data_IF_994165584509
#
_entry.id   IF_994165584509
#
_cell.length_a   1.000
_cell.length_b   1.000
_cell.length_c   1.000
_cell.angle_alpha   90.00
_cell.angle_beta   90.00
_cell.angle_gamma   90.00
#
_symmetry.space_group_name_H-M   'P 1'
#
loop_
_entity.id
_entity.type
_entity.pdbx_description
1 polymer ?
#
# COMPACT_ATOMS: atom_id res chain seq x y z
N UNK A 1 -25.61 -21.25 -20.82
CA UNK A 1 -24.52 -21.83 -20.31
C UNK A 1 -24.42 -22.76 -19.48
N UNK A 2 -25.42 -23.77 -19.72
CA UNK A 2 -24.78 -25.02 -18.29
C UNK A 2 -23.65 -26.27 -19.64
N UNK A 3 -22.63 -26.01 -20.04
CA UNK A 3 -21.31 -27.19 -20.07
C UNK A 3 -20.10 -26.93 -19.75
N UNK A 4 -19.72 -27.13 -18.74
CA UNK A 4 -18.32 -26.78 -18.40
C UNK A 4 -17.76 -27.78 -17.19
N UNK A 5 -18.97 -29.27 -16.78
CA UNK A 5 -18.67 -30.26 -16.39
C UNK A 5 -18.92 -31.49 -17.27
N UNK A 6 -17.97 -31.54 -18.36
CA UNK A 6 -17.55 -32.97 -19.01
C UNK A 6 -16.80 -33.64 -17.58
N UNK A 7 -17.22 -34.92 -17.67
CA UNK A 7 -16.42 -35.84 -17.80
C UNK A 7 -15.42 -36.03 -18.91
N UNK A 8 -14.06 -35.26 -18.55
CA UNK A 8 -12.92 -36.08 -19.01
C UNK A 8 -11.54 -36.10 -18.11
N UNK A 9 -11.12 -37.21 -18.33
CA UNK A 9 -9.78 -37.34 -17.19
C UNK A 9 -8.99 -35.94 -17.81
N UNK A 10 -8.25 -35.25 -16.28
CA UNK A 10 -7.20 -34.22 -16.53
C UNK A 10 -7.49 -33.09 -16.13
N UNK A 11 -8.78 -32.64 -15.92
CA UNK A 11 -8.51 -31.08 -16.05
C UNK A 11 -7.70 -30.86 -14.31
N UNK A 12 -7.04 -29.96 -13.96
CA UNK A 12 -6.31 -29.68 -12.59
C UNK A 12 -7.92 -29.05 -11.78
N UNK A 13 -8.02 -30.42 -10.86
CA UNK A 13 -8.78 -29.55 -9.72
C UNK A 13 -8.32 -28.64 -9.25
N UNK A 14 -7.47 -28.16 -8.55
CA UNK A 14 -6.71 -26.83 -8.48
C UNK A 14 -7.07 -25.85 -9.14
N UNK A 15 -7.27 -25.99 -10.35
CA UNK A 15 -7.44 -24.59 -11.31
C UNK A 15 -9.07 -24.62 -11.20
N UNK A 16 -9.89 -25.60 -11.05
CA UNK A 16 -11.33 -25.74 -10.92
C UNK A 16 -11.83 -24.50 -9.56
N UNK A 17 -11.34 -25.11 -8.73
CA UNK A 17 -11.23 -24.40 -7.20
C UNK A 17 -10.47 -23.27 -7.36
N UNK A 18 -9.76 -23.08 -7.63
CA UNK A 18 -9.23 -21.38 -8.23
C UNK A 18 -10.35 -20.46 -8.70
N UNK A 19 -10.98 -21.20 -10.07
CA UNK A 19 -11.94 -20.38 -10.88
C UNK A 19 -13.01 -19.75 -9.92
N UNK A 20 -13.44 -20.24 -8.34
CA UNK A 20 -14.57 -20.20 -7.35
C UNK A 20 -14.12 -18.72 -7.04
N UNK A 21 -12.55 -18.53 -7.23
CA UNK A 21 -12.38 -17.50 -5.97
C UNK A 21 -12.94 -15.78 -6.76
N UNK A 22 -12.68 -15.95 -8.00
CA UNK A 22 -13.92 -14.82 -8.65
C UNK A 22 -15.22 -14.75 -8.96
N UNK A 23 -15.91 -15.78 -8.85
CA UNK A 23 -17.14 -15.91 -8.78
C UNK A 23 -17.41 -15.56 -6.76
N UNK A 24 -16.77 -15.93 -6.05
CA UNK A 24 -17.47 -15.53 -5.14
C UNK A 24 -17.27 -13.96 -4.97
N UNK A 25 -16.48 -13.37 -5.12
CA UNK A 25 -16.87 -11.75 -4.99
C UNK A 25 -17.80 -10.92 -6.08
N UNK A 26 -18.56 -11.77 -6.66
CA UNK A 26 -19.76 -11.40 -7.82
C UNK A 26 -20.86 -12.41 -7.78
N UNK A 27 -20.63 -13.33 -7.22
CA UNK A 27 -21.88 -14.45 -6.86
C UNK A 27 -21.76 -15.17 -6.06
N UNK A 28 -21.65 -14.89 -4.65
CA UNK A 28 -21.07 -15.75 -3.32
C UNK A 28 -22.14 -17.10 -3.29
N UNK A 29 -23.79 -16.95 -3.53
CA UNK A 29 -23.98 -17.85 -3.49
C UNK A 29 -24.04 -19.41 -4.64
N UNK A 30 -23.67 -18.54 -6.06
CA UNK A 30 -23.17 -19.44 -6.83
C UNK A 30 -22.19 -19.98 -6.44
N UNK A 31 -21.13 -19.72 -5.80
CA UNK A 31 -19.71 -19.95 -5.15
C UNK A 31 -20.33 -21.19 -4.41
N UNK A 32 -20.96 -21.08 -3.34
CA UNK A 32 -21.18 -22.26 -2.28
C UNK A 32 -21.90 -23.17 -3.42
N UNK A 33 -22.77 -22.78 -3.97
CA UNK A 33 -23.23 -24.44 -4.67
C UNK A 33 -23.05 -24.81 -5.69
N UNK A 34 -21.41 -24.58 -6.24
CA UNK A 34 -20.07 -25.08 -6.65
C UNK A 34 -19.04 -26.01 -6.25
N UNK A 35 -18.82 -25.11 -5.11
CA UNK A 35 -18.50 -25.73 -3.79
C UNK A 35 -18.87 -27.34 -3.17
N UNK A 36 -20.34 -26.84 -3.08
CA UNK A 36 -21.15 -28.40 -2.58
C UNK A 36 -20.89 -29.46 -3.58
N UNK A 37 -21.60 -28.55 -4.76
CA UNK A 37 -21.42 -30.07 -6.36
C UNK A 37 -20.07 -30.65 -6.35
N UNK A 38 -19.00 -29.86 -5.70
CA UNK A 38 -17.76 -30.44 -6.52
C UNK A 38 -17.07 -31.30 -4.61
N UNK A 39 -17.58 -31.44 -3.56
CA UNK A 39 -17.33 -31.89 -2.45
C UNK A 39 -17.79 -33.18 -2.33
N UNK A 40 -18.26 -34.12 -3.13
CA UNK A 40 -17.82 -35.64 -3.46
C UNK A 40 -17.01 -35.99 -4.50
N UNK A 41 -16.73 -35.15 -5.50
CA UNK A 41 -15.30 -35.33 -6.31
C UNK A 41 -14.11 -35.03 -4.86
N UNK A 42 -14.18 -34.37 -4.08
CA UNK A 42 -13.09 -34.42 -3.41
C UNK A 42 -12.30 -35.51 -2.63
N UNK A 43 -13.19 -36.89 -2.94
CA UNK A 43 -12.42 -37.66 -2.12
C UNK A 43 -10.91 -37.89 -2.94
N UNK A 44 -9.84 -38.57 -2.24
CA UNK A 44 -8.62 -38.40 -2.94
C UNK A 44 -7.82 -37.43 -3.23
N UNK A 45 -8.34 -36.00 -2.60
CA UNK A 45 -8.19 -35.29 -2.94
C UNK A 45 -6.77 -34.70 -2.31
N UNK A 46 -5.45 -33.76 -2.23
CA UNK A 46 -4.12 -33.95 -1.96
C UNK A 46 -4.49 -32.69 -0.80
N UNK A 47 -4.05 -32.72 0.29
CA UNK A 47 -3.76 -31.78 0.69
C UNK A 47 -4.23 -29.99 0.56
N UNK A 48 -3.65 -29.40 -0.63
CA UNK A 48 -3.27 -28.52 -1.21
C UNK A 48 -4.81 -28.20 -1.92
N UNK A 49 -5.20 -29.08 -2.57
CA UNK A 49 -6.98 -29.58 -3.06
C UNK A 49 -8.03 -28.92 -2.16
N UNK A 50 -7.78 -29.50 -0.58
CA UNK A 50 -8.68 -29.25 0.07
C UNK A 50 -8.25 -28.13 1.10
N UNK A 51 -6.86 -27.71 1.00
CA UNK A 51 -6.71 -26.73 1.88
C UNK A 51 -7.48 -25.22 1.01
N UNK A 52 -6.85 -25.38 -0.69
CA UNK A 52 -7.43 -24.13 -1.20
C UNK A 52 -9.14 -24.69 -1.41
N UNK A 53 -9.98 -25.56 -1.52
CA UNK A 53 -11.24 -25.56 -1.56
C UNK A 53 -11.98 -24.93 0.07
N UNK A 54 -11.15 -25.43 0.69
CA UNK A 54 -12.00 -24.90 2.28
C UNK A 54 -11.53 -23.10 2.03
N UNK A 55 -10.58 -22.59 1.70
CA UNK A 55 -10.34 -20.98 1.80
C UNK A 55 -11.05 -20.23 1.02
N UNK A 56 -11.50 -20.93 -0.54
CA UNK A 56 -12.44 -20.34 -1.39
C UNK A 56 -14.32 -21.09 -0.71
N UNK A 57 -14.10 -21.84 -0.07
CA UNK A 57 -15.16 -22.11 0.98
C UNK A 57 -15.84 -20.97 2.43
N UNK A 58 -14.70 -20.52 2.55
CA UNK A 58 -14.76 -19.97 4.12
C UNK A 58 -15.22 -17.91 3.05
N UNK A 59 -14.16 -18.17 1.98
CA UNK A 59 -14.23 -16.77 1.49
C UNK A 59 -15.84 -16.54 1.04
N UNK A 60 -16.70 -17.51 0.36
CA UNK A 60 -17.57 -17.98 -0.50
C UNK A 60 -18.75 -17.44 1.02
N UNK A 61 -18.65 -18.07 2.22
CA UNK A 61 -19.38 -18.09 3.33
C UNK A 61 -19.50 -16.82 3.76
N UNK A 62 -18.31 -16.40 4.34
CA UNK A 62 -18.07 -14.21 4.28
C UNK A 62 -19.02 -13.52 3.30
N UNK A 63 -18.57 -13.66 2.27
CA UNK A 63 -19.00 -13.31 1.02
C UNK A 63 -21.06 -13.34 1.23
N UNK A 64 -21.69 -14.19 1.28
CA UNK A 64 -23.03 -14.47 1.89
C UNK A 64 -23.42 -14.12 2.77
N UNK A 65 -22.52 -13.35 3.60
CA UNK A 65 -22.76 -13.31 5.20
C UNK A 65 -23.65 -14.46 5.81
N UNK A 66 -22.66 -15.71 5.67
CA UNK A 66 -22.83 -16.55 6.87
C UNK A 66 -21.75 -16.66 8.10
N UNK A 67 -22.64 -16.14 9.47
CA UNK A 67 -22.00 -16.06 10.10
C UNK A 67 -21.04 -17.22 11.10
N UNK A 68 -19.45 -17.16 10.98
CA UNK A 68 -19.22 -18.53 11.38
C UNK A 68 -18.75 -18.50 12.70
N UNK A 69 -19.16 -19.96 13.17
CA UNK A 69 -19.21 -19.86 15.05
C UNK A 69 -18.19 -21.05 15.04
N UNK A 70 -17.37 -21.08 14.59
CA UNK A 70 -16.01 -22.10 14.90
C UNK A 70 -14.68 -21.61 13.85
N UNK A 71 -13.19 -21.67 14.50
CA UNK A 71 -12.12 -21.39 13.94
C UNK A 71 -11.06 -22.55 13.59
N UNK A 72 -11.99 -23.82 13.46
CA UNK A 72 -11.30 -25.04 13.27
C UNK A 72 -10.88 -25.11 12.04
N UNK A 73 -11.38 -24.45 11.06
CA UNK A 73 -11.38 -24.67 9.40
C UNK A 73 -10.12 -23.73 9.00
N UNK A 74 -9.82 -22.43 9.87
CA UNK A 74 -8.75 -21.31 9.50
C UNK A 74 -7.81 -22.15 10.50
N UNK A 75 -7.89 -22.63 11.26
CA UNK A 75 -6.65 -23.20 11.82
C UNK A 75 -6.02 -24.01 11.20
N UNK A 76 -6.40 -25.11 10.69
CA UNK A 76 -5.88 -26.14 9.86
C UNK A 76 -5.58 -24.92 8.49
N UNK A 77 -5.77 -23.96 8.16
CA UNK A 77 -5.41 -22.96 6.95
C UNK A 77 -4.41 -22.33 7.15
N UNK A 78 -4.40 -21.79 7.90
CA UNK A 78 -3.08 -21.42 8.65
C UNK A 78 -1.49 -22.03 8.97
N UNK A 79 -1.82 -23.22 9.85
CA UNK A 79 -0.92 -24.08 9.28
C UNK A 79 -0.34 -24.88 8.11
N UNK A 80 -1.49 -25.11 7.40
CA UNK A 80 -0.94 -25.28 6.20
C UNK A 80 -0.17 -24.14 5.18
N UNK A 81 -0.51 -22.88 5.18
CA UNK A 81 -0.10 -22.21 4.20
C UNK A 81 0.98 -21.10 5.24
N UNK A 82 1.00 -21.26 6.67
CA UNK A 82 2.33 -20.90 6.61
C UNK A 82 3.54 -22.15 6.77
N UNK A 83 3.42 -23.30 6.32
CA UNK A 83 4.80 -24.09 6.14
C UNK A 83 5.02 -24.70 4.80
N UNK A 84 3.48 -25.42 4.40
CA UNK A 84 3.28 -26.30 3.37
C UNK A 84 2.97 -25.58 1.62
N UNK A 85 2.09 -24.37 2.05
CA UNK A 85 1.28 -23.77 1.10
C UNK A 85 1.99 -22.51 0.05
N UNK A 86 0.97 -22.36 -0.84
CA UNK A 86 1.47 -21.26 -1.66
C UNK A 86 1.33 -20.09 -0.90
N UNK A 87 2.99 -19.38 -0.78
CA UNK A 87 2.74 -18.23 0.53
C UNK A 87 2.12 -16.94 -0.16
N UNK A 88 1.71 -16.93 -1.60
CA UNK A 88 1.06 -15.58 -2.28
C UNK A 88 -0.07 -15.86 -1.72
N UNK A 89 -1.01 -16.58 -0.84
CA UNK A 89 -2.68 -16.75 -0.56
C UNK A 89 -2.27 -16.33 1.02
N UNK A 90 -1.68 -16.15 1.90
CA UNK A 90 -1.20 -16.14 3.23
C UNK A 90 -2.17 -14.76 3.69
N UNK A 91 -1.68 -13.52 2.59
CA UNK A 91 -2.52 -12.16 3.20
C UNK A 91 -4.54 -12.62 3.42
N UNK A 92 -4.65 -13.64 2.18
CA UNK A 92 -5.78 -14.43 2.07
C UNK A 92 -6.59 -14.94 3.10
N UNK A 93 -5.92 -15.48 3.50
CA UNK A 93 -5.60 -16.54 4.61
C UNK A 93 -5.84 -16.05 5.92
N UNK A 94 -4.82 -15.08 6.21
CA UNK A 94 -4.78 -14.42 7.25
C UNK A 94 -6.38 -12.88 7.33
N UNK A 95 -6.44 -12.88 5.58
CA UNK A 95 -7.49 -11.96 6.02
C UNK A 95 -9.14 -12.53 6.25
N UNK A 96 -9.15 -13.84 6.04
CA UNK A 96 -10.33 -14.94 6.13
C UNK A 96 -10.27 -15.02 7.51
N UNK A 97 -8.86 -15.59 8.04
CA UNK A 97 -8.68 -15.78 9.86
C UNK A 97 -9.52 -14.60 10.61
N UNK A 98 -8.84 -13.10 10.07
CA UNK A 98 -9.64 -12.00 11.21
C UNK A 98 -10.85 -11.70 10.67
N UNK A 99 -11.65 -12.19 9.54
CA UNK A 99 -12.56 -12.32 9.37
C UNK A 99 -13.54 -13.08 10.05
N UNK A 100 -13.03 -14.90 10.01
CA UNK A 100 -13.93 -15.76 11.46
C UNK A 100 -13.97 -14.83 12.47
N UNK A 101 -12.77 -14.70 12.99
CA UNK A 101 -12.65 -14.02 14.48
C UNK A 101 -13.45 -12.67 14.95
N UNK A 102 -13.73 -12.35 13.77
CA UNK A 102 -14.64 -11.39 14.20
C UNK A 102 -16.44 -11.69 14.13
N UNK A 103 -16.51 -12.48 13.33
CA UNK A 103 -17.88 -13.25 13.28
C UNK A 103 -18.13 -13.80 14.96
N UNK A 104 -17.06 -13.82 14.89
CA UNK A 104 -17.07 -14.61 16.81
C UNK A 104 -16.90 -13.93 17.80
N UNK A 105 -17.35 -12.65 17.55
CA UNK A 105 -16.92 -11.29 18.38
C UNK A 105 -15.68 -11.13 18.81
N UNK A 106 -14.32 -12.06 18.53
CA UNK A 106 -13.07 -12.38 19.03
C UNK A 106 -12.60 -11.15 18.63
N UNK A 107 -12.56 -9.95 18.66
CA UNK A 107 -11.73 -8.90 18.00
C UNK A 107 -10.06 -8.78 18.65
N UNK A 108 -9.79 -9.02 19.74
CA UNK A 108 -8.63 -9.66 20.17
C UNK A 108 -7.70 -10.36 19.20
N UNK A 109 -8.28 -11.83 18.53
CA UNK A 109 -7.49 -12.72 18.26
C UNK A 109 -7.91 -12.20 16.16
N UNK A 110 -8.83 -11.19 15.94
CA UNK A 110 -9.24 -10.87 14.48
C UNK A 110 -7.56 -9.99 14.38
N UNK A 111 -7.63 -8.78 15.27
CA UNK A 111 -6.89 -7.84 14.76
C UNK A 111 -5.67 -8.28 14.53
N UNK A 112 -4.68 -9.14 15.32
CA UNK A 112 -3.39 -9.43 14.60
C UNK A 112 -3.48 -10.07 13.59
N UNK A 113 -4.47 -10.62 12.86
CA UNK A 113 -4.64 -11.58 11.86
C UNK A 113 -4.80 -10.44 10.68
N UNK A 114 -5.73 -9.44 10.86
CA UNK A 114 -5.72 -8.12 9.88
C UNK A 114 -4.22 -7.45 9.75
N UNK A 115 -3.56 -7.29 11.15
CA UNK A 115 -2.32 -6.50 11.04
C UNK A 115 -1.43 -7.35 10.13
N UNK A 116 -1.32 -8.86 10.17
CA UNK A 116 -0.35 -9.28 8.95
C UNK A 116 -1.01 -9.10 8.02
N UNK A 117 -2.21 -9.40 7.01
CA UNK A 117 -2.29 -8.18 6.36
C UNK A 117 -1.76 -7.58 6.11
N UNK A 118 -1.84 -6.60 6.24
CA UNK A 118 -1.50 -5.21 6.20
C UNK A 118 0.06 -4.93 6.17
N UNK A 119 0.85 -5.46 6.50
CA UNK A 119 2.01 -5.84 6.92
C UNK A 119 2.99 -6.55 5.69
N UNK A 120 1.52 -7.70 5.61
CA UNK A 120 2.19 -8.69 4.18
C UNK A 120 1.95 -7.96 2.57
N UNK A 121 0.78 -7.18 2.71
CA UNK A 121 0.02 -6.86 1.45
C UNK A 121 0.76 -5.53 0.92
N UNK A 122 1.25 -5.86 0.12
CA UNK A 122 1.48 -4.58 -0.96
C UNK A 122 0.14 -3.29 -0.73
N UNK A 123 0.36 -2.17 -0.55
CA UNK A 123 -0.33 -1.36 -0.29
C UNK A 123 -1.16 -0.80 -1.52
N UNK A 124 -0.50 -1.15 -2.78
CA UNK A 124 -1.50 -1.54 -3.72
C UNK A 124 -2.82 -1.98 -4.27
N UNK A 125 -2.67 -3.08 -3.18
CA UNK A 125 -3.71 -4.42 -3.54
C UNK A 125 -5.05 -3.98 -2.19
N UNK A 126 -6.01 -4.65 -2.73
CA UNK A 126 -7.32 -4.79 -2.13
C UNK A 126 -7.64 -4.57 -0.98
N UNK A 127 -6.92 -6.09 -0.61
CA UNK A 127 -7.05 -6.76 0.86
C UNK A 127 -6.64 -5.74 1.83
N UNK A 128 -5.00 -5.18 1.57
CA UNK A 128 -4.65 -3.93 2.16
C UNK A 128 -5.87 -3.65 2.76
N UNK A 129 -6.35 -2.49 2.60
CA UNK A 129 -7.79 -1.61 2.69
C UNK A 129 -8.71 -2.06 3.33
N UNK A 130 -9.00 -3.23 2.59
CA UNK A 130 -10.36 -4.11 3.25
C UNK A 130 -9.79 -4.66 4.92
N UNK A 131 -8.72 -5.02 4.75
CA UNK A 131 -7.98 -4.74 6.48
C UNK A 131 -8.05 -3.96 7.23
N UNK A 132 -7.50 -2.93 6.36
CA UNK A 132 -7.95 -1.41 7.41
C UNK A 132 -9.33 -0.97 7.61
N UNK A 133 -10.21 -1.45 6.58
CA UNK A 133 -11.52 -1.57 6.74
C UNK A 133 -12.06 -1.86 8.35
N UNK A 134 -11.78 -3.12 8.17
CA UNK A 134 -11.78 -4.26 9.34
C UNK A 134 -11.63 -3.51 11.00
N UNK A 135 -10.16 -3.30 10.81
CA UNK A 135 -9.11 -2.66 11.82
C UNK A 135 -9.95 -1.29 12.32
N UNK A 136 -10.47 -0.49 11.63
CA UNK A 136 -11.04 0.75 11.77
C UNK A 136 -12.00 0.25 12.73
N UNK A 137 -13.22 -0.20 12.38
CA UNK A 137 -14.51 -1.42 13.33
C UNK A 137 -13.60 -1.83 14.66
N UNK A 138 -12.65 -2.87 14.72
CA UNK A 138 -12.52 -2.94 16.02
C UNK A 138 -11.77 -1.90 16.67
N UNK A 139 -10.84 -0.79 16.57
CA UNK A 139 -10.34 0.44 17.21
C UNK A 139 -11.80 1.31 17.74
N UNK A 140 -13.06 1.85 16.29
CA UNK A 140 -14.26 1.69 16.73
C UNK A 140 -14.66 1.09 17.64
N UNK A 141 -14.70 -0.08 17.90
CA UNK A 141 -15.42 -0.78 19.31
C UNK A 141 -14.42 -0.51 20.23
N UNK A 142 -12.66 -0.31 20.45
CA UNK A 142 -12.05 -0.39 21.66
C UNK A 142 -11.81 1.15 22.07
N UNK A 143 -12.25 2.14 21.81
CA UNK A 143 -12.48 3.36 21.75
C UNK A 143 -11.15 4.16 20.76
N UNK A 144 -11.00 3.63 20.33
CA UNK A 144 -9.54 3.83 19.88
C UNK A 144 -9.85 5.05 18.31
N UNK A 145 -10.62 5.67 18.65
CA UNK A 145 -11.22 6.59 17.79
C UNK A 145 -10.55 7.55 16.79
N UNK A 146 -9.13 7.78 16.66
CA UNK A 146 -8.44 8.43 16.27
C UNK A 146 -7.72 7.54 14.78
N UNK A 147 -7.37 6.47 15.88
CA UNK A 147 -6.76 4.65 14.99
C UNK A 147 -8.03 4.92 13.90
N UNK A 148 -8.80 4.38 14.35
CA UNK A 148 -10.02 4.08 13.90
C UNK A 148 -10.36 4.61 12.31
N UNK A 149 -10.81 6.33 12.83
CA UNK A 149 -10.68 7.20 11.73
C UNK A 149 -9.61 7.32 10.87
N UNK A 150 -8.28 6.89 10.47
CA UNK A 150 -7.05 6.84 9.96
C UNK A 150 -7.00 5.80 9.57
N UNK A 151 -7.45 4.97 9.74
CA UNK A 151 -7.88 3.52 8.89
C UNK A 151 -8.81 3.02 7.67
N UNK A 152 -10.19 3.83 8.33
CA UNK A 152 -11.13 4.20 7.41
C UNK A 152 -10.77 5.46 6.36
N UNK A 153 -9.77 6.44 6.82
CA UNK A 153 -9.62 6.98 5.98
C UNK A 153 -8.78 6.56 4.34
N UNK A 154 -7.88 6.29 4.96
CA UNK A 154 -6.84 4.86 4.21
C UNK A 154 -8.31 4.14 3.34
N UNK A 155 -8.79 3.72 3.85
CA UNK A 155 -9.70 2.47 3.03
C UNK A 155 -10.81 3.73 1.75
N UNK A 156 -11.06 4.78 2.41
CA UNK A 156 -11.61 5.97 1.84
C UNK A 156 -10.67 6.05 0.41
N UNK A 157 -10.07 6.67 0.65
CA UNK A 157 -8.82 7.02 -0.50
C UNK A 157 -8.30 6.15 -1.68
N UNK A 158 -8.17 5.05 -1.08
CA UNK A 158 -7.93 3.65 -2.27
C UNK A 158 -9.24 3.32 -2.40
N UNK A 159 -10.50 3.45 -2.56
CA UNK A 159 -11.66 2.91 -3.03
C UNK A 159 -12.52 4.00 -4.04
N UNK A 160 -12.13 5.07 -3.49
CA UNK A 160 -12.39 6.48 -4.29
C UNK A 160 -11.14 6.43 -5.56
N UNK A 161 -10.21 6.12 -5.62
CA UNK A 161 -9.61 6.21 -7.12
C UNK A 161 -9.73 4.68 -7.64
N UNK A 162 -10.64 3.65 -7.09
CA UNK A 162 -11.13 2.79 -7.91
C UNK A 162 -12.61 2.35 -8.00
N UNK A 163 -13.24 3.52 -7.78
CA UNK A 163 -14.52 3.99 -8.07
C UNK A 163 -15.54 3.41 -7.37
N UNK A 164 -14.99 2.23 -6.52
CA UNK A 164 -16.13 1.41 -5.59
C UNK A 164 -17.03 2.17 -4.53
N UNK A 165 -18.00 2.70 -5.01
CA UNK A 165 -19.13 3.27 -4.65
C UNK A 165 -19.34 2.90 -3.11
N UNK A 166 -19.50 1.48 -2.55
CA UNK A 166 -20.42 0.79 -1.69
C UNK A 166 -18.92 0.66 -0.72
N UNK A 167 -18.10 0.45 -0.77
CA UNK A 167 -16.78 0.41 0.11
C UNK A 167 -16.60 1.75 0.24
N UNK A 168 -16.70 3.02 -0.71
CA UNK A 168 -16.66 4.39 0.42
C UNK A 168 -17.67 5.07 0.93
N UNK A 169 -18.86 4.16 0.76
CA UNK A 169 -20.02 4.71 1.43
C UNK A 169 -19.70 4.43 3.40
N UNK A 170 -19.16 2.80 3.23
CA UNK A 170 -18.81 2.44 4.22
C UNK A 170 -17.52 2.72 4.47
N UNK A 171 -16.58 3.28 4.51
CA UNK A 171 -15.38 4.15 5.00
C UNK A 171 -15.77 5.51 5.58
N UNK A 172 -16.75 6.32 5.08
CA UNK A 172 -17.24 7.44 5.10
C UNK A 172 -18.38 7.05 6.77
N UNK A 173 -18.95 5.97 6.39
CA UNK A 173 -19.76 5.74 7.69
C UNK A 173 -18.85 5.71 9.21
N UNK A 174 -17.99 4.30 8.60
CA UNK A 174 -17.11 4.57 10.18
C UNK A 174 -16.16 5.89 10.43
N UNK A 175 -15.59 6.47 9.21
CA UNK A 175 -15.29 8.22 9.92
C UNK A 175 -16.07 8.80 10.70
N UNK A 176 -17.57 8.79 10.31
CA UNK A 176 -18.52 9.74 10.86
C UNK A 176 -18.79 9.06 11.96
N UNK A 177 -18.97 8.03 12.38
CA UNK A 177 -18.99 7.10 13.64
C UNK A 177 -17.47 7.59 14.47
N UNK A 178 -16.93 7.56 14.30
CA UNK A 178 -15.28 8.20 15.11
C UNK A 178 -15.82 9.68 15.50
N UNK A 179 -15.81 10.01 14.68
CA UNK A 179 -16.10 11.22 14.93
C UNK A 179 -17.25 11.95 15.92
N UNK A 180 -18.34 11.02 15.59
CA UNK A 180 -19.68 11.15 16.40
C UNK A 180 -18.88 10.76 18.31
N UNK A 181 -18.36 9.17 17.98
CA UNK A 181 -17.80 9.21 19.38
C UNK A 181 -17.18 9.68 20.28
N UNK A 182 -15.90 10.74 19.10
CA UNK A 182 -15.53 12.20 19.66
C UNK A 182 -16.20 13.20 19.67
N UNK A 183 -17.36 13.56 19.72
CA UNK A 183 -18.70 14.58 20.13
C UNK A 183 -18.77 15.32 18.73
N UNK A 184 -18.00 15.20 18.05
CA UNK A 184 -17.68 16.03 16.64
C UNK A 184 -18.71 15.38 15.62
N UNK A 185 -20.28 16.01 16.15
CA UNK A 185 -21.17 15.70 15.87
C UNK A 185 -21.48 16.57 14.46
N UNK A 186 -21.34 17.59 14.27
CA UNK A 186 -21.49 18.71 12.85
C UNK A 186 -20.37 17.45 11.93
N UNK A 187 -18.93 17.52 11.98
CA UNK A 187 -18.01 16.64 11.26
C UNK A 187 -18.77 15.66 10.50
N UNK A 188 -18.96 14.58 11.70
CA UNK A 188 -19.62 12.98 11.30
C UNK A 188 -20.60 12.94 10.26
N UNK A 189 -21.86 14.53 10.62
CA UNK A 189 -22.80 14.69 9.68
C UNK A 189 -22.58 15.18 8.47
N UNK A 190 -21.34 15.20 7.85
CA UNK A 190 -20.55 15.86 6.93
C UNK A 190 -20.60 14.67 6.34
N UNK A 191 -20.12 13.52 6.84
CA UNK A 191 -19.63 12.37 5.59
C UNK A 191 -20.57 11.35 6.10
N UNK A 192 -21.66 11.27 6.93
CA UNK A 192 -22.91 10.73 6.63
C UNK A 192 -23.69 11.22 5.63
N UNK A 193 -23.87 12.17 5.41
CA UNK A 193 -24.15 12.80 4.03
C UNK A 193 -23.44 12.49 3.18
N UNK A 194 -22.56 12.00 2.55
CA UNK A 194 -21.60 12.01 1.81
C UNK A 194 -21.70 10.59 1.40
N UNK A 195 -22.09 9.74 2.58
CA UNK A 195 -22.05 8.03 2.52
C UNK A 195 -23.59 7.64 1.95
N UNK A 196 -24.38 8.68 2.58
CA UNK A 196 -26.04 8.72 1.65
C UNK A 196 -26.08 8.49 0.51
N UNK A 197 -25.38 9.67 0.12
CA UNK A 197 -25.52 9.40 -1.44
C UNK A 197 -25.02 8.79 -2.40
N UNK A 198 -23.75 8.11 -1.51
CA UNK A 198 -23.47 6.79 -2.44
C UNK A 198 -24.03 5.79 -2.73
N UNK A 199 -24.79 5.52 -1.06
CA UNK A 199 -25.39 4.28 -0.74
C UNK A 199 -26.68 4.41 -1.99
N UNK A 200 -27.37 5.39 -2.20
CA UNK A 200 -28.46 5.67 -2.82
C UNK A 200 -28.44 5.78 -4.49
N UNK A 201 -27.10 5.98 -4.81
CA UNK A 201 -27.12 6.20 -5.93
C UNK A 201 -26.34 4.17 -5.92
N UNK A 202 -26.36 3.84 -5.67
CA UNK A 202 -25.97 2.00 -5.35
C UNK A 202 -26.63 1.18 -5.32
N UNK A 203 -28.18 1.75 -4.61
CA UNK A 203 -29.56 1.16 -4.51
C UNK A 203 -29.54 -0.28 -3.38
N UNK A 204 -28.45 0.15 -2.76
CA UNK A 204 -28.47 -1.10 -1.44
C UNK A 204 -29.40 0.02 -0.11
N UNK A 205 -30.70 -0.71 0.01
CA UNK A 205 -31.57 -0.06 0.69
C UNK A 205 -31.40 0.02 2.26
N UNK A 206 -31.37 -1.96 2.84
CA UNK A 206 -30.48 -2.53 3.65
C UNK A 206 -29.49 -1.08 4.37
N UNK A 207 -28.63 -0.97 3.76
CA UNK A 207 -27.47 0.43 4.27
C UNK A 207 -28.00 1.88 4.07
N UNK A 208 -28.92 2.37 3.28
CA UNK A 208 -29.25 3.30 3.46
C UNK A 208 -30.01 3.53 5.00
N UNK A 209 -31.02 2.54 5.10
CA UNK A 209 -31.81 2.60 6.35
C UNK A 209 -30.72 2.49 7.52
N UNK A 210 -29.53 1.99 7.40
CA UNK A 210 -28.84 2.34 8.87
C UNK A 210 -28.37 3.57 8.70
N UNK A 211 -27.67 3.74 7.93
CA UNK A 211 -26.87 5.66 7.94
C UNK A 211 -28.10 6.63 8.40
N UNK A 212 -29.25 6.46 7.75
CA UNK A 212 -30.01 7.12 8.03
C UNK A 212 -30.55 7.09 9.38
N UNK A 213 -30.55 5.93 9.92
CA UNK A 213 -30.65 5.83 11.78
C UNK A 213 -29.60 6.56 12.04
N UNK A 214 -28.14 6.26 11.19
CA UNK A 214 -26.78 6.93 11.98
C UNK A 214 -26.92 8.62 12.22
N UNK A 215 -27.51 9.23 10.82
CA UNK A 215 -27.72 10.37 10.98
C UNK A 215 -29.33 11.05 11.83
N UNK A 216 -30.27 10.01 11.76
CA UNK A 216 -31.12 10.43 12.99
C UNK A 216 -30.60 10.50 14.94
N UNK A 217 -29.68 9.61 14.78
CA UNK A 217 -28.95 9.32 16.02
C UNK A 217 -27.92 10.77 16.22
N UNK A 218 -27.15 11.57 15.48
CA UNK A 218 -26.25 12.72 15.41
C UNK A 218 -27.05 13.97 15.41
N UNK A 219 -28.58 14.43 15.23
CA UNK A 219 -29.39 14.71 14.92
C UNK A 219 -30.09 14.87 16.18
N UNK A 220 -30.33 13.52 16.81
CA UNK A 220 -30.32 13.36 18.76
C UNK A 220 -29.84 14.00 19.35
N UNK A 221 -28.32 13.71 19.31
CA UNK A 221 -27.33 14.11 20.34
C UNK A 221 -26.71 15.69 20.37
N UNK A 222 -27.07 16.40 18.36
CA UNK A 222 -27.49 17.86 18.47
C UNK A 222 -28.40 18.29 19.17
N UNK A 223 -29.51 17.90 20.10
CA UNK A 223 -30.65 18.16 20.36
C UNK A 223 -31.95 18.41 19.72
N UNK A 224 -31.60 18.40 17.97
CA UNK A 224 -32.63 18.99 17.15
C UNK A 224 -33.70 17.64 16.51
N UNK A 225 -34.52 17.14 17.57
CA UNK A 225 -35.04 16.37 17.82
C UNK A 225 -36.02 16.14 16.63
N UNK A 226 -37.05 17.22 16.08
CA UNK A 226 -37.70 17.06 14.91
C UNK A 226 -37.16 16.68 13.73
N UNK A 227 -35.85 17.36 13.52
CA UNK A 227 -35.19 17.00 12.34
C UNK A 227 -34.53 15.33 12.23
N UNK A 228 -34.09 15.10 13.81
CA UNK A 228 -33.89 13.44 13.88
C UNK A 228 -35.12 12.52 13.53
N UNK A 229 -36.00 13.27 14.20
CA UNK A 229 -37.96 12.40 13.88
C UNK A 229 -37.82 11.76 12.06
N UNK A 230 -37.74 13.18 11.33
CA UNK A 230 -37.80 12.76 10.17
C UNK A 230 -36.77 11.84 9.80
N UNK A 231 -35.43 11.86 9.95
CA UNK A 231 -34.64 10.51 9.30
C UNK A 231 -34.61 9.20 9.87
N UNK A 232 -35.32 9.20 11.41
CA UNK A 232 -35.71 8.51 11.96
C UNK A 232 -37.29 7.12 11.65
N UNK A 233 -38.36 7.95 10.39
CA UNK A 233 -39.06 7.52 9.85
C UNK A 233 -38.76 6.93 8.85
N UNK A 234 -37.51 7.79 7.89
CA UNK A 234 -36.83 7.40 6.85
C UNK A 234 -36.44 5.88 6.92
N UNK A 235 -35.59 6.05 7.78
CA UNK A 235 -34.67 4.43 8.27
C UNK A 235 -35.56 3.39 8.65
N UNK A 236 -36.68 3.84 9.63
CA UNK A 236 -38.11 2.78 10.09
C UNK A 236 -38.29 1.97 8.32
N UNK A 237 -38.89 2.78 7.67
CA UNK A 237 -39.20 2.49 6.25
C UNK A 237 -38.36 1.58 5.30
N UNK A 238 -37.16 1.00 5.56
CA UNK A 238 -35.83 0.20 5.35
C UNK A 238 -35.63 -0.32 6.04
N UNK A 239 -35.81 -0.54 7.03
CA UNK A 239 -35.41 -2.03 8.38
C UNK A 239 -35.50 -2.77 8.05
N UNK A 240 -34.50 -3.83 8.25
CA UNK A 240 -34.52 -5.63 8.09
C UNK A 240 -34.25 -6.15 9.56
N UNK A 241 -33.82 -7.14 9.11
CA UNK A 241 -33.66 -8.11 10.54
C UNK A 241 -31.86 -7.83 11.02
N UNK A 242 -30.80 -7.53 10.02
CA UNK A 242 -29.86 -6.59 10.49
C UNK A 242 -29.83 -5.28 11.24
N UNK A 243 -30.61 -4.54 10.98
CA UNK A 243 -30.93 -3.34 11.01
C UNK A 243 -31.88 -2.74 12.14
N UNK A 244 -32.47 -4.16 12.40
CA UNK A 244 -33.50 -3.90 13.67
C UNK A 244 -33.29 -3.23 14.75
N UNK A 245 -32.46 -3.52 15.43
CA UNK A 245 -31.38 -3.31 16.93
C UNK A 245 -31.66 -2.08 17.22
N UNK A 246 -30.75 -1.24 16.59
CA UNK A 246 -30.22 0.44 16.28
C UNK A 246 -30.95 1.03 16.41
N UNK A 247 -32.11 0.78 14.76
CA UNK A 247 -32.73 1.81 14.51
C UNK A 247 -34.39 2.00 15.34
N UNK A 248 -34.86 0.90 15.76
CA UNK A 248 -35.68 0.95 16.89
C UNK A 248 -35.44 1.10 18.23
N UNK A 249 -34.39 1.10 18.26
CA UNK A 249 -33.60 1.94 19.69
C UNK A 249 -33.66 3.09 19.59
N UNK A 250 -33.74 4.00 18.51
CA UNK A 250 -32.85 5.43 18.46
C UNK A 250 -34.31 6.27 18.09
N UNK A 251 -35.12 5.26 17.44
CA UNK A 251 -36.22 5.94 16.77
C UNK A 251 -37.13 5.60 17.80
N UNK A 252 -37.07 5.05 18.88
CA UNK A 252 -38.20 5.44 19.95
C UNK A 252 -37.97 6.00 21.24
N UNK A 253 -35.91 5.94 21.11
CA UNK A 253 -35.63 7.49 21.87
C UNK A 253 -36.05 8.55 21.71
N UNK A 254 -35.95 8.97 20.11
CA UNK A 254 -36.39 10.11 19.74
C UNK A 254 -38.16 10.53 19.40
N UNK A 255 -38.76 9.05 19.57
CA UNK A 255 -40.02 9.88 19.62
C UNK A 255 -40.50 10.38 20.98
N UNK A 256 -40.04 8.96 21.94
CA UNK A 256 -40.34 10.16 23.73
C UNK A 256 -39.69 11.47 23.41
N UNK A 257 -38.64 11.61 22.95
CA UNK A 257 -38.34 13.05 23.24
C UNK A 257 -39.11 13.92 22.11
N UNK A 258 -39.82 13.74 21.42
CA UNK A 258 -40.57 14.47 20.78
C UNK A 258 -41.94 14.68 21.12
N UNK A 259 -42.22 13.62 21.79
CA UNK A 259 -43.58 13.37 22.87
C UNK A 259 -44.21 12.45 21.80
N UNK A 260 -44.20 11.99 21.92
CA UNK A 260 -44.53 10.61 20.68
C UNK A 260 -44.82 9.23 22.02
N UNK A 261 -45.35 9.29 22.65
CA UNK A 261 -44.48 7.67 23.78
C UNK A 261 -45.37 6.86 23.10
N UNK A 262 -46.50 6.87 22.78
CA UNK A 262 -47.36 5.76 21.93
C UNK A 262 -46.26 5.39 21.29
N UNK A 263 -45.74 5.76 20.00
CA UNK A 263 -44.75 5.33 19.09
C UNK A 263 -43.82 4.84 20.00
N UNK A 264 -43.21 5.36 20.56
CA UNK A 264 -41.94 4.79 21.53
C UNK A 264 -42.41 3.80 21.73
N UNK A 265 -43.14 3.49 22.72
CA UNK A 265 -43.71 2.05 23.07
C UNK A 265 -43.48 1.14 22.38
N UNK A 266 -44.88 1.35 21.01
CA UNK A 266 -44.41 0.02 20.29
C UNK A 266 -43.30 -0.16 19.63
N UNK A 267 -42.23 0.93 19.71
CA UNK A 267 -40.97 -0.02 18.85
C UNK A 267 -39.73 0.09 20.04
N UNK A 268 -40.26 0.34 21.14
CA UNK A 268 -39.53 -0.14 22.48
C UNK A 268 -40.12 -2.46 22.33
N UNK A 269 -41.36 -2.00 22.67
CA UNK A 269 -41.98 -4.05 22.34
C UNK A 269 -41.13 -4.48 21.38
N UNK A 270 -41.25 -3.81 19.71
CA UNK A 270 -40.55 -4.18 19.22
C UNK A 270 -39.17 -4.99 19.32
N UNK A 271 -38.16 -3.71 20.29
CA UNK A 271 -37.33 -4.19 20.05
C UNK A 271 -36.69 -5.22 21.49
N UNK A 272 -37.97 -5.57 21.98
CA UNK A 272 -37.92 -6.42 22.95
C UNK A 272 -37.98 -7.24 22.51
N UNK A 273 -38.58 -7.80 21.85
CA UNK A 273 -38.20 -9.41 20.81
C UNK A 273 -37.69 -10.02 20.36
N UNK A 274 -36.38 -9.02 19.87
CA UNK A 274 -35.62 -9.23 19.02
C UNK A 274 -34.49 -10.30 20.18
N UNK A 275 -34.43 -11.05 19.57
CA UNK A 275 -33.11 -12.53 19.85
C UNK A 275 -31.99 -11.48 20.34
N UNK A 276 -31.99 -9.98 21.13
CA UNK A 276 -30.54 -9.88 21.61
C UNK A 276 -30.82 -8.80 22.75
N UNK A 277 -29.97 -9.25 23.34
CA UNK A 277 -29.86 -9.41 25.10
C UNK A 277 -29.43 -7.39 25.56
N UNK A 278 -28.58 -6.88 24.42
CA UNK A 278 -28.63 -5.51 24.46
C UNK A 278 -30.25 -4.70 23.93
N UNK A 279 -30.36 -5.30 23.15
CA UNK A 279 -31.98 -5.26 22.99
C UNK A 279 -32.87 -5.63 23.83
N UNK A 280 -32.90 -6.45 24.30
CA UNK A 280 -33.76 -6.52 25.96
C UNK A 280 -33.50 -5.83 27.00
N UNK A 281 -32.35 -5.64 27.46
CA UNK A 281 -31.95 -4.82 28.21
C UNK A 281 -32.29 -2.98 28.31
N UNK A 282 -32.17 -2.87 26.95
CA UNK A 282 -32.90 -1.74 26.39
C UNK A 282 -33.92 -1.08 26.71
N UNK A 283 -34.97 -2.02 25.84
CA UNK A 283 -36.24 -1.87 26.04
C UNK A 283 -36.88 -2.12 27.14
N UNK A 284 -36.52 -2.92 27.90
CA UNK A 284 -37.05 -3.70 29.55
C UNK A 284 -37.01 -2.53 30.44
N UNK A 285 -36.05 -1.22 30.56
CA UNK A 285 -35.66 -0.29 30.82
C UNK A 285 -37.08 1.15 31.10
N UNK A 286 -36.45 1.09 29.27
CA UNK A 286 -37.27 2.01 28.79
C UNK A 286 -38.95 1.61 29.09
N UNK A 287 -39.81 0.78 29.05
CA UNK A 287 -40.96 0.32 29.28
C UNK A 287 -40.97 -0.42 30.65
N UNK A 288 -39.86 -0.53 31.35
CA UNK A 288 -40.45 -0.45 32.89
C UNK A 288 -40.76 1.11 33.41
N UNK A 289 -39.70 2.15 33.04
CA UNK A 289 -40.23 3.01 33.18
C UNK A 289 -41.18 4.01 32.76
N UNK A 290 -41.45 3.78 31.23
CA UNK A 290 -43.02 4.10 31.25
C UNK A 290 -44.38 3.74 31.66
N UNK A 291 -44.32 2.70 32.03
CA UNK A 291 -45.81 1.54 32.56
C UNK A 291 -45.44 2.50 34.32
N UNK A 292 -44.33 2.80 34.76
CA UNK A 292 -44.33 3.55 36.02
C UNK A 292 -44.59 4.98 36.66
N UNK A 293 -44.53 5.59 35.09
CA UNK A 293 -45.02 6.99 35.27
C UNK A 293 -46.49 7.03 34.62
N UNK A 294 -47.17 5.79 33.96
CA UNK A 294 -48.57 5.84 33.95
C UNK A 294 -49.25 4.79 34.93
N UNK A 295 -48.39 4.80 36.13
CA UNK A 295 -49.33 3.59 37.30
C UNK A 295 -49.46 2.54 36.66
N UNK A 296 -49.04 1.74 36.09
CA UNK A 296 -49.07 0.57 36.12
C UNK A 296 -48.10 -0.26 36.53
N UNK A 297 -48.43 -0.75 37.62
CA UNK A 297 -47.38 -1.12 38.94
C UNK A 297 -46.73 -2.49 38.53
N UNK A 298 -47.81 -3.56 37.88
CA UNK A 298 -47.79 -4.47 37.71
C UNK A 298 -46.77 -4.83 36.75
N UNK A 299 -46.82 -4.51 35.34
CA UNK A 299 -46.04 -4.45 34.21
C UNK A 299 -44.96 -3.46 34.58
N UNK A 300 -44.66 -2.93 35.18
CA UNK A 300 -43.24 -1.70 35.51
C UNK A 300 -42.86 -2.51 36.01
N UNK A 301 -42.84 -3.62 37.38
CA UNK A 301 -42.40 -4.43 37.81
C UNK A 301 -41.96 -5.70 37.47
N UNK A 302 -42.81 -6.23 36.06
CA UNK A 302 -41.90 -7.21 35.50
C UNK A 302 -40.86 -6.66 34.42
N UNK A 303 -40.67 -5.32 33.88
CA UNK A 303 -40.03 -5.07 33.42
C UNK A 303 -38.57 -4.31 33.74
N UNK A 304 -38.74 -4.00 35.15
CA UNK A 304 -37.83 -3.73 35.77
C UNK A 304 -36.70 -4.93 36.29
N UNK A 305 -37.82 -5.51 36.86
CA UNK A 305 -37.32 -7.09 37.12
C UNK A 305 -36.41 -7.78 35.88
N UNK A 306 -36.69 -7.84 35.00
CA UNK A 306 -36.16 -8.12 33.62
C UNK A 306 -34.39 -7.46 33.27
N UNK A 307 -35.10 -5.91 33.62
CA UNK A 307 -34.21 -5.03 33.20
C UNK A 307 -32.86 -5.61 34.40
N UNK A 308 -33.10 -5.28 35.73
CA UNK A 308 -31.83 -6.11 36.28
C UNK A 308 -31.29 -7.38 35.98
N UNK A 309 -31.76 -8.27 35.50
CA UNK A 309 -31.55 -9.66 35.33
C UNK A 309 -30.32 -9.49 34.29
N UNK A 310 -31.09 -8.75 32.84
CA UNK A 310 -30.55 -8.27 31.95
C UNK A 310 -28.83 -6.95 31.97
N UNK A 311 -29.20 -6.18 33.62
CA UNK A 311 -28.15 -5.36 33.48
C UNK A 311 -26.70 -6.97 34.11
N UNK A 312 -27.20 -7.38 34.83
CA UNK A 312 -26.14 -8.53 35.27
C UNK A 312 -25.60 -9.15 34.56
N UNK A 313 -26.21 -9.77 33.01
CA UNK A 313 -25.92 -10.51 31.90
C UNK A 313 -25.08 -9.54 31.39
N UNK A 314 -24.93 -8.30 30.92
CA UNK A 314 -24.58 -7.12 30.53
C UNK A 314 -23.03 -6.69 31.26
N UNK A 315 -23.06 -6.54 32.35
CA UNK A 315 -21.99 -6.34 33.20
C UNK A 315 -20.90 -7.74 33.53
N UNK A 316 -21.35 -8.82 33.05
CA UNK A 316 -20.21 -10.10 32.99
C UNK A 316 -20.05 -9.65 31.23
N UNK A 317 -20.82 -9.55 30.71
CA UNK A 317 -20.29 -9.39 29.37
C UNK A 317 -18.89 -7.84 29.27
N UNK A 318 -19.23 -7.04 29.69
CA UNK A 318 -18.56 -5.88 29.57
C UNK A 318 -17.09 -6.08 30.60
N UNK A 319 -17.03 -7.07 31.42
CA UNK A 319 -15.93 -6.99 32.01
C UNK A 319 -15.21 -7.85 31.44
N UNK A 320 -15.94 -8.78 30.72
CA UNK A 320 -14.97 -10.33 29.95
C UNK A 320 -14.41 -8.98 28.89
N UNK A 321 -15.21 -8.41 28.01
CA UNK A 321 -14.87 -7.43 26.82
C UNK A 321 -13.85 -6.15 27.35
N UNK A 322 -13.73 -5.84 28.39
CA UNK A 322 -13.46 -4.72 28.90
C UNK A 322 -11.31 -5.48 29.05
N UNK A 323 -11.19 -6.19 29.53
CA UNK A 323 -9.78 -7.43 29.80
C UNK A 323 -9.48 -7.71 27.94
N UNK A 324 -10.13 -7.97 27.93
CA UNK A 324 -10.01 -8.48 26.60
C UNK A 324 -9.48 -7.00 25.53
N UNK A 325 -10.41 -6.00 25.92
CA UNK A 325 -10.13 -5.26 24.90
C UNK A 325 -8.21 -4.55 25.32
N UNK A 326 -8.55 -4.33 26.78
CA UNK A 326 -7.14 -3.92 27.17
C UNK A 326 -5.89 -4.57 26.70
N UNK A 327 -6.09 -6.17 26.59
CA UNK A 327 -4.85 -6.63 25.94
C UNK A 327 -4.93 -6.70 24.55
N UNK A 328 -5.92 -6.46 23.56
CA UNK A 328 -5.71 -6.07 22.46
C UNK A 328 -5.18 -4.56 22.21
N UNK A 329 -5.89 -3.94 22.76
CA UNK A 329 -4.90 -2.52 22.77
C UNK A 329 -3.30 -2.46 23.10
N UNK A 330 -3.03 -2.97 23.73
CA UNK A 330 -1.56 -3.23 24.56
C UNK A 330 -1.17 -4.23 23.25
N UNK A 331 -1.34 -5.54 23.06
CA UNK A 331 -0.45 -6.41 21.68
C UNK A 331 -0.09 -5.58 20.77
N UNK A 332 -1.28 -4.50 20.48
CA UNK A 332 -1.62 -3.71 19.65
C UNK A 332 -0.17 -2.47 19.54
N UNK A 333 -0.52 -1.89 20.54
CA UNK A 333 0.65 -1.04 20.75
C UNK A 333 1.79 -1.33 20.49
N UNK A 334 2.17 -2.59 21.07
CA UNK A 334 4.07 -3.25 21.18
C UNK A 334 4.23 -2.96 19.72
N UNK A 335 2.95 -4.16 18.97
CA UNK A 335 3.67 -4.38 17.38
C UNK A 335 3.58 -3.23 16.94
N UNK A 336 2.45 -2.11 16.66
CA UNK A 336 2.84 -0.86 15.96
C UNK A 336 4.21 0.27 16.31
N UNK A 337 4.82 -0.26 17.75
CA UNK A 337 6.17 0.79 17.99
C UNK A 337 7.11 -0.53 17.58
N UNK A 338 6.85 -1.71 17.27
CA UNK A 338 8.21 -2.35 16.72
C UNK A 338 7.77 -2.17 15.23
N UNK A 339 7.14 -2.68 14.73
CA UNK A 339 6.60 -2.21 13.12
C UNK A 339 7.54 -0.22 12.86
N UNK A 340 7.27 0.18 13.49
CA UNK A 340 8.22 1.64 13.61
C UNK A 340 9.17 1.69 13.78
N UNK A 341 10.15 1.01 14.52
CA UNK A 341 11.08 1.05 14.69
C UNK A 341 11.87 0.67 13.68
N UNK A 342 10.96 -0.67 13.26
CA UNK A 342 11.71 -1.54 11.91
C UNK A 342 11.38 -0.36 10.16
N UNK A 343 10.66 -0.30 10.31
CA UNK A 343 10.47 1.06 9.57
C UNK A 343 11.50 1.90 9.41
N UNK A 344 12.22 2.36 10.82
CA UNK A 344 13.10 3.64 10.44
C UNK A 344 14.44 2.51 10.76
N UNK A 345 14.55 1.62 10.81
CA UNK A 345 15.93 0.41 10.87
C UNK A 345 15.78 0.37 9.21
N UNK A 346 14.88 -0.22 8.07
CA UNK A 346 14.84 -0.20 6.87
C UNK A 346 15.33 1.26 6.33
N UNK A 347 14.26 2.42 6.29
CA UNK A 347 15.03 3.53 6.03
C UNK A 347 15.89 4.07 6.28
N UNK A 348 16.98 4.12 7.32
CA UNK A 348 18.57 3.80 7.75
C UNK A 348 19.01 3.30 6.78
N UNK A 349 18.47 1.96 6.69
CA UNK A 349 19.76 1.25 5.81
C UNK A 349 19.49 1.65 4.53
N UNK A 350 18.41 1.71 3.90
CA UNK A 350 18.51 2.15 2.27
C UNK A 350 19.24 3.44 2.52
N UNK A 351 18.62 4.33 3.35
CA UNK A 351 19.44 6.11 3.18
C UNK A 351 21.17 5.57 3.20
N UNK A 352 21.98 4.42 3.83
CA UNK A 352 22.81 4.13 3.98
C UNK A 352 23.60 3.28 2.61
N UNK A 353 22.70 2.26 2.49
CA UNK A 353 23.16 1.86 0.65
C UNK A 353 23.15 3.06 -0.17
N UNK A 354 22.09 3.79 -0.42
CA UNK A 354 21.83 4.86 -1.59
C UNK A 354 23.53 5.67 -1.20
N UNK A 355 23.90 6.00 -0.42
CA UNK A 355 25.49 6.98 -0.11
C UNK A 355 26.16 5.99 -0.12
N UNK A 356 26.39 5.02 -0.08
CA UNK A 356 27.01 4.08 -0.71
C UNK A 356 27.46 4.02 -1.96
N UNK A 357 26.06 3.73 -3.12
CA UNK A 357 26.28 3.64 -4.24
C UNK A 357 26.56 5.13 -4.79
N UNK A 358 26.31 6.23 -4.54
CA UNK A 358 26.73 7.00 -4.84
C UNK A 358 28.39 7.55 -5.12
N UNK A 359 28.92 7.59 -3.79
CA UNK A 359 30.18 7.44 -3.45
C UNK A 359 30.44 6.15 -4.16
N UNK A 360 30.35 5.34 -4.70
CA UNK A 360 30.82 4.14 -5.37
C UNK A 360 30.76 4.86 -7.17
N UNK A 361 30.05 5.29 -7.31
CA UNK A 361 29.35 5.90 -8.62
C UNK A 361 30.44 7.04 -8.61
N UNK A 362 31.01 7.91 -7.46
CA UNK A 362 31.66 9.05 -7.79
C UNK A 362 33.21 8.55 -8.10
N UNK A 363 33.52 7.64 -6.98
CA UNK A 363 35.11 6.83 -7.23
C UNK A 363 35.28 6.29 -8.31
N UNK A 364 34.00 6.08 -9.28
CA UNK A 364 33.85 5.08 -10.86
C UNK A 364 34.38 6.54 -11.93
N UNK A 365 33.89 7.88 -11.60
CA UNK A 365 33.82 8.66 -12.35
C UNK A 365 34.88 9.43 -12.24
N UNK A 366 35.45 9.36 -11.06
CA UNK A 366 36.86 9.66 -10.58
C UNK A 366 38.14 9.02 -11.34
N UNK A 367 37.84 8.05 -10.99
CA UNK A 367 39.35 7.51 -12.11
C UNK A 367 38.97 7.31 -13.46
N UNK A 368 37.85 7.33 -13.86
CA UNK A 368 37.93 7.72 -15.57
C UNK A 368 38.15 9.33 -15.67
N UNK A 369 38.03 9.82 -15.13
CA UNK A 369 38.75 11.44 -15.21
C UNK A 369 40.04 11.18 -15.43
N UNK A 370 41.19 10.60 -14.37
CA UNK A 370 41.91 10.51 -14.13
C UNK A 370 42.33 9.68 -15.70
N UNK A 371 41.99 9.00 -15.96
CA UNK A 371 42.21 8.10 -17.07
C UNK A 371 42.29 8.65 -18.20
N UNK A 372 41.01 10.21 -18.33
CA UNK A 372 40.63 10.64 -19.36
C UNK A 372 42.44 11.50 -19.43
N UNK A 373 42.33 12.61 -17.94
CA UNK A 373 43.25 13.19 -18.38
C UNK A 373 44.95 12.88 -18.62
N UNK A 374 45.17 11.37 -17.75
CA UNK A 374 46.58 10.46 -18.42
C UNK A 374 46.32 10.44 -20.09
N UNK A 375 45.25 9.89 -20.30
CA UNK A 375 45.73 10.27 -22.47
C UNK A 375 45.93 11.66 -22.92
N UNK A 376 45.11 12.43 -22.27
CA UNK A 376 45.09 14.10 -22.90
C UNK A 376 46.63 14.19 -22.68
N UNK A 377 47.46 14.23 -21.40
CA UNK A 377 48.49 14.40 -21.17
C UNK A 377 49.39 13.37 -22.08
N UNK A 378 49.71 12.36 -22.31
CA UNK A 378 50.18 11.33 -23.23
C UNK A 378 49.84 12.09 -24.53
N UNK A 379 48.67 12.27 -25.08
CA UNK A 379 48.39 12.88 -26.74
C UNK A 379 49.43 13.98 -26.62
N UNK A 380 49.30 14.91 -25.61
CA UNK A 380 49.79 16.31 -25.54
C UNK A 380 51.28 16.20 -25.81
N UNK A 381 52.13 15.51 -25.00
CA UNK A 381 53.54 15.17 -25.06
C UNK A 381 53.85 14.30 -26.23
N UNK A 382 53.02 13.34 -26.82
CA UNK A 382 53.28 12.92 -28.34
C UNK A 382 52.91 14.46 -29.51
N UNK A 383 52.23 15.12 -29.24
CA UNK A 383 51.82 16.37 -30.23
C UNK A 383 53.09 17.03 -30.06
N UNK A 384 53.55 17.47 -29.26
CA UNK A 384 55.26 18.68 -28.83
C UNK A 384 55.89 17.75 -29.33
N UNK A 385 56.37 16.04 -28.92
CA UNK A 385 57.41 15.49 -29.79
C UNK A 385 57.30 15.35 -31.34
N UNK A 386 56.50 15.62 -31.87
CA UNK A 386 55.88 15.54 -33.03
C UNK A 386 56.46 16.45 -33.59
N UNK A 387 56.03 18.02 -33.22
CA UNK A 387 56.38 19.72 -33.16
C UNK A 387 57.42 19.73 -33.86
N UNK A 388 57.77 19.02 -32.17
CA UNK A 388 59.99 19.30 -32.15
C UNK A 388 60.17 18.29 -33.74
N UNK A 389 59.80 17.40 -33.68
CA UNK A 389 60.55 16.69 -35.15
C UNK A 389 60.25 17.31 -36.27
N UNK A 390 58.75 17.78 -36.54
CA UNK A 390 58.63 18.83 -37.65
C UNK A 390 60.04 19.92 -37.50
N UNK A 391 59.52 20.36 -36.51
CA UNK A 391 60.37 21.98 -36.68
C UNK A 391 62.24 20.93 -36.77
N UNK A 392 62.10 20.38 -36.26
CA UNK A 392 63.73 19.66 -36.73
C UNK A 392 63.90 19.10 -37.91
N UNK A 393 63.19 18.66 -38.98
CA UNK A 393 63.13 18.35 -40.21
C UNK A 393 62.48 19.44 -40.89
N UNK A 394 62.34 20.31 -40.64
CA UNK A 394 62.15 21.60 -41.70
C UNK A 394 63.85 22.67 -41.55
N UNK A 395 64.23 22.29 -40.48
CA UNK A 395 65.87 23.24 -40.36
C UNK A 395 66.87 22.36 -41.09
N UNK A 396 66.92 20.78 -40.63
CA UNK A 396 67.47 19.73 -41.26
C UNK A 396 67.41 20.67 -43.35
N UNK A 397 66.03 20.63 -43.75
CA UNK A 397 65.63 20.72 -45.07
C UNK A 397 66.44 21.95 -45.27
N UNK A 398 65.55 22.87 -44.68
CA UNK A 398 66.52 24.24 -44.43
C UNK A 398 68.19 24.18 -44.78
N UNK A 399 68.63 23.57 -43.72
CA UNK A 399 70.21 23.61 -44.17
C UNK A 399 70.88 22.65 -44.97
N UNK A 400 70.03 21.62 -45.79
CA UNK A 400 70.03 20.54 -46.53
C UNK A 400 70.07 21.55 -48.12
N UNK A 401 69.17 22.79 -48.08
CA UNK A 401 69.14 23.60 -49.38
C UNK A 401 70.27 24.67 -49.59
N UNK A 402 70.41 25.25 -48.40
CA UNK A 402 71.57 26.51 -47.75
C UNK A 402 73.04 25.25 -48.56
N UNK A 403 72.72 24.18 -47.63
CA UNK A 403 74.57 23.36 -48.48
C UNK A 403 74.17 23.35 -50.14
N UNK A 404 73.50 22.72 -50.58
CA UNK A 404 72.74 22.18 -52.03
C UNK A 404 73.54 23.58 -53.03
N UNK A 405 72.40 24.64 -51.89
CA UNK A 405 72.83 26.36 -53.12
C UNK A 405 74.02 26.59 -52.96
N UNK A 406 74.86 26.45 -51.53
CA UNK A 406 76.08 26.93 -51.40
C UNK A 406 76.86 25.85 -52.47
N UNK A 407 76.81 24.55 -52.53
CA UNK A 407 77.79 23.61 -53.55
C UNK A 407 77.90 23.63 -54.75
N UNK A 408 76.22 24.33 -55.94
CA UNK A 408 76.31 24.75 -56.73
C UNK A 408 77.10 25.97 -56.91
N UNK A 409 76.34 26.91 -56.36
CA UNK A 409 77.83 28.11 -55.62
C UNK A 409 79.44 28.31 -56.19
N UNK A 410 79.83 26.91 -55.87
CA UNK A 410 81.15 26.63 -55.33
C UNK A 410 81.51 25.95 -56.21
N UNK A 411 80.81 24.93 -57.46
CA UNK A 411 80.65 24.60 -58.60
C UNK A 411 81.07 25.61 -59.72
N UNK A 412 79.67 26.16 -59.65
CA UNK A 412 79.98 28.02 -60.31
C UNK A 412 81.24 28.26 -60.25
N UNK A 413 81.62 28.57 -59.44
CA UNK A 413 83.14 29.69 -59.11
C UNK A 413 84.33 28.60 -59.42
N UNK A 414 84.31 27.46 -59.38
CA UNK A 414 85.15 26.53 -59.83
C UNK A 414 85.23 26.41 -60.99
N UNK A 415 84.31 26.10 -62.05
CA UNK A 415 83.83 26.92 -63.64
C UNK A 415 84.28 27.89 -63.61
N UNK A 416 84.09 28.84 -62.95
CA UNK A 416 84.36 30.50 -63.35
C UNK A 416 86.51 30.22 -63.37
N UNK A 417 86.42 29.72 -61.88
CA UNK A 417 88.12 29.56 -62.02
C UNK A 417 88.40 28.84 -63.13
N UNK A 418 87.94 27.54 -63.12
CA UNK A 418 88.41 26.94 -64.25
C UNK A 418 88.66 27.80 -66.11
N UNK A 419 87.94 28.78 -65.76
CA UNK A 419 87.72 29.24 -67.31
C UNK A 419 88.65 30.64 -67.24
N UNK A 420 88.86 31.07 -65.69
CA UNK A 420 89.49 32.28 -66.15
C UNK A 420 91.04 31.78 -65.17
N UNK A 421 91.93 30.57 -65.70
CA UNK A 421 92.73 30.15 -65.11
C UNK A 421 94.28 31.12 -65.10
N UNK A 422 94.23 32.33 -65.41
CA UNK A 422 95.20 33.01 -65.31
C UNK A 422 95.05 34.39 -64.19
N UNK A 423 93.74 34.50 -63.81
CA UNK A 423 93.93 35.88 -62.70
C UNK A 423 93.04 35.98 -61.76
N UNK A 424 93.46 35.62 -60.57
CA UNK A 424 92.99 35.78 -58.52
C UNK A 424 92.95 34.71 -57.89
N UNK A 425 94.47 35.14 -57.15
CA UNK A 425 94.62 34.48 -56.11
C UNK A 425 93.48 34.74 -54.91
N UNK A 426 92.83 35.95 -54.64
CA UNK A 426 91.90 36.37 -53.86
C UNK A 426 90.07 35.47 -54.22
N UNK A 427 89.68 34.76 -55.04
CA UNK A 427 89.08 34.27 -55.30
C UNK A 427 89.05 32.87 -54.66
N UNK A 428 90.24 31.94 -54.96
CA UNK A 428 90.47 30.81 -54.09
C UNK A 428 90.76 30.68 -52.94
N UNK A 429 90.89 31.90 -51.86
CA UNK A 429 90.50 32.48 -50.81
C UNK A 429 89.21 32.29 -50.15
N UNK A 430 88.58 33.08 -51.19
CA UNK A 430 87.25 33.05 -50.32
C UNK A 430 86.32 32.16 -50.92
N UNK A 431 86.78 30.79 -51.55
CA UNK A 431 86.08 29.63 -52.10
C UNK A 431 86.68 28.36 -51.04
N UNK A 432 87.90 28.55 -50.32
CA UNK A 432 88.56 28.11 -49.13
C UNK A 432 87.71 28.47 -47.70
N UNK A 433 87.39 29.50 -47.75
CA UNK A 433 86.93 30.07 -46.42
C UNK A 433 85.50 29.71 -46.79
N UNK A 434 84.82 29.23 -47.75
CA UNK A 434 83.51 28.76 -47.57
C UNK A 434 83.07 27.21 -47.61
N UNK A 435 83.76 26.56 -48.43
CA UNK A 435 83.92 25.08 -47.88
C UNK A 435 84.43 24.67 -46.11
N UNK A 436 84.97 25.92 -45.78
CA UNK A 436 84.84 25.77 -44.25
C UNK A 436 83.85 25.93 -43.67
N UNK A 437 83.12 26.80 -44.19
CA UNK A 437 81.74 26.87 -43.15
C UNK A 437 80.94 26.02 -43.52
N UNK A 438 81.05 25.58 -44.91
CA UNK A 438 80.34 24.28 -45.02
C UNK A 438 80.39 23.15 -44.19
N UNK A 439 81.72 22.82 -43.95
CA UNK A 439 82.25 21.76 -43.48
C UNK A 439 81.55 21.82 -41.72
N UNK A 440 82.05 22.92 -41.62
CA UNK A 440 81.38 23.36 -40.22
C UNK A 440 80.02 22.67 -39.80
N UNK A 441 78.91 23.42 -40.71
CA UNK A 441 77.66 23.15 -40.95
C UNK A 441 77.60 21.77 -41.09
N UNK A 442 78.33 20.76 -41.85
CA UNK A 442 77.78 19.46 -41.98
C UNK A 442 78.04 18.71 -40.44
N UNK A 443 78.86 19.10 -39.74
CA UNK A 443 79.27 18.72 -38.63
C UNK A 443 78.47 18.99 -37.84
N UNK A 444 77.92 20.37 -37.29
CA UNK A 444 77.32 20.48 -36.23
C UNK A 444 75.69 19.73 -36.23
N UNK A 445 75.35 19.52 -38.27
CA UNK A 445 74.34 18.55 -38.49
C UNK A 445 74.70 16.98 -37.98
N UNK A 446 75.52 16.86 -38.33
CA UNK A 446 76.12 14.78 -37.37
C UNK A 446 76.19 15.20 -35.99
N UNK A 447 76.66 16.06 -35.61
CA UNK A 447 76.46 16.18 -33.78
C UNK A 447 74.70 15.78 -33.55
N UNK A 448 74.03 16.76 -33.86
CA UNK A 448 72.85 16.68 -33.82
C UNK A 448 72.13 15.49 -33.59
N UNK A 449 72.32 14.59 -35.16
CA UNK A 449 71.45 13.24 -35.09
C UNK A 449 72.48 12.04 -34.68
N UNK A 450 73.90 12.45 -33.70
CA UNK A 450 73.78 11.41 -32.38
C UNK A 450 73.78 11.55 -31.18
N UNK A 451 73.29 12.40 -31.03
CA UNK A 451 72.09 12.99 -29.50
C UNK A 451 70.64 12.85 -29.52
N UNK A 452 70.63 12.10 -30.10
CA UNK A 452 69.09 11.08 -30.51
C UNK A 452 69.20 9.61 -29.91
#
# INVERSE_FOLDING_TARGET
MACLFSCGDGMDREAEIAAIDSIADTDAPRALALLDSMKPHMAGATEAEWSLYSLMRVKAEDKAYIVHKTDTVMLRLIDYYEEDGDKRRLPQVYYYAGRVYADMYDNDRALPYFQKVVEMADSSRTLYYKAQAQMGYIFLYQGLYEKGFNAFSKSYKYNKTRGNKSNQAYALCGMANCLQRMNGYKQAMQYFKQALILVRENGDKSYEADILGQIANNYYYLKQYRIAEKYAQQALAGVDSTTARPIYAIAADIYNKVGKEDSAVILYNKLYVLDDVYAKYSASKRLGHYYLEHKNMAKAAIFLDEYDRYTDSIQAIIQTETVAKIDAVYNYNIREEENERLKEEITTDRFIITVAAVLVIAAILAVLALIQYSKKKRLAERMKHENEKRYLNSLYEQSSKFISDNNSKIEALKQELAASASKNMSLAAALKAKEKQLSNLNMMAEIRTKNR
#
